data_IF_174878435252
#
_entry.id   IF_174878435252
#
_cell.length_a   1.000
_cell.length_b   1.000
_cell.length_c   1.000
_cell.angle_alpha   90.00
_cell.angle_beta   90.00
_cell.angle_gamma   90.00
#
_symmetry.space_group_name_H-M   'P 1'
#
loop_
_entity.id
_entity.type
_entity.pdbx_description
1 polymer ?
#
# COMPACT_ATOMS: atom_id res chain seq x y z
N UNK A 1 24.75 2.56 -14.68
CA UNK A 1 22.89 2.97 -14.57
C UNK A 1 22.76 1.17 -14.16
N UNK A 2 22.54 1.54 -13.23
CA UNK A 2 21.29 0.09 -12.40
C UNK A 2 19.68 0.17 -13.01
N UNK A 3 19.48 -1.00 -13.33
CA UNK A 3 18.05 -1.52 -13.33
C UNK A 3 16.84 -1.23 -11.79
N UNK A 4 16.43 0.58 -12.05
CA UNK A 4 15.49 0.09 -10.39
C UNK A 4 14.61 -0.94 -10.81
N UNK A 5 14.68 -1.60 -9.12
CA UNK A 5 13.31 -2.49 -8.55
C UNK A 5 12.35 -2.12 -8.68
N UNK A 6 11.73 -0.59 -8.38
CA UNK A 6 10.46 -0.49 -8.07
C UNK A 6 10.27 0.89 -8.33
N UNK A 7 9.06 1.34 -8.69
CA UNK A 7 8.72 2.67 -8.14
C UNK A 7 7.63 3.10 -7.35
N UNK A 8 7.21 4.02 -6.19
CA UNK A 8 6.07 3.78 -5.60
C UNK A 8 6.31 5.04 -4.77
N UNK A 9 4.83 4.88 -4.00
CA UNK A 9 4.43 5.80 -2.57
C UNK A 9 4.91 5.31 -1.14
N UNK A 10 5.23 5.88 -0.51
CA UNK A 10 5.34 6.08 0.91
C UNK A 10 4.41 7.61 2.02
N UNK A 11 3.91 7.15 2.80
CA UNK A 11 3.31 8.37 3.63
C UNK A 11 2.53 9.23 2.81
N UNK A 12 1.96 10.58 3.43
CA UNK A 12 1.35 11.51 3.05
C UNK A 12 -0.69 11.18 3.02
N UNK A 13 -0.68 9.70 2.65
CA UNK A 13 -1.66 9.42 2.32
C UNK A 13 -2.27 7.81 3.06
N UNK A 14 -3.73 7.91 3.32
CA UNK A 14 -3.93 6.51 3.71
C UNK A 14 -4.05 5.48 2.60
N UNK A 15 -4.30 4.23 3.14
CA UNK A 15 -4.90 3.48 1.60
C UNK A 15 -5.82 3.96 0.81
N UNK A 16 -7.04 4.03 1.51
CA UNK A 16 -7.93 5.01 0.33
C UNK A 16 -7.58 5.65 -0.44
N UNK A 17 -7.11 7.02 0.11
CA UNK A 17 -6.85 7.92 -0.48
C UNK A 17 -5.56 7.70 -2.04
N UNK A 18 -4.65 6.64 -1.23
CA UNK A 18 -3.39 6.41 -2.31
C UNK A 18 -3.90 5.77 -4.05
N UNK A 19 -5.03 4.64 -3.67
CA UNK A 19 -5.16 3.98 -4.63
C UNK A 19 -5.03 4.81 -6.03
N UNK A 20 -5.90 5.79 -5.97
CA UNK A 20 -5.79 6.22 -7.57
C UNK A 20 -4.35 7.03 -8.23
N UNK A 21 -3.83 7.04 -7.09
CA UNK A 21 -1.99 7.38 -7.28
C UNK A 21 -1.49 6.09 -8.08
N UNK A 22 -2.27 4.94 -7.53
CA UNK A 22 -1.74 3.55 -7.97
C UNK A 22 -2.30 3.05 -8.93
N UNK A 23 -2.76 3.81 -9.44
CA UNK A 23 -3.56 3.50 -10.80
C UNK A 23 -3.01 4.37 -11.76
N UNK A 24 -2.55 5.66 -11.93
CA UNK A 24 -2.18 6.50 -12.58
C UNK A 24 -0.26 5.83 -12.68
N UNK A 25 -0.15 5.50 -11.94
CA UNK A 25 1.03 5.20 -11.91
C UNK A 25 1.37 3.71 -12.45
N UNK A 26 0.40 2.70 -12.57
CA UNK A 26 0.28 0.85 -13.33
C UNK A 26 0.21 1.72 -14.53
N UNK A 27 -0.34 2.93 -14.97
CA UNK A 27 -0.45 2.79 -16.44
C UNK A 27 0.44 3.85 -16.86
N UNK A 28 1.84 4.17 -16.47
CA UNK A 28 2.47 4.85 -16.87
C UNK A 28 4.18 4.23 -16.57
N UNK A 29 3.90 3.19 -15.97
CA UNK A 29 5.41 2.42 -15.83
C UNK A 29 5.06 0.69 -16.19
N UNK A 30 6.20 0.11 -16.78
CA UNK A 30 6.84 -1.32 -16.99
C UNK A 30 7.33 -1.88 -15.76
N UNK A 31 7.76 -0.70 -14.44
CA UNK A 31 8.28 -0.72 -13.84
C UNK A 31 7.55 -1.68 -12.11
N UNK A 32 8.11 -2.64 -11.25
CA UNK A 32 7.79 -2.60 -10.42
C UNK A 32 7.10 -1.43 -9.47
N UNK A 33 5.97 -1.91 -8.67
CA UNK A 33 5.12 -1.21 -7.97
C UNK A 33 5.13 -0.93 -6.47
N UNK A 34 5.88 -0.15 -5.80
CA UNK A 34 5.59 -0.20 -4.46
C UNK A 34 4.70 0.58 -3.68
N UNK A 35 4.46 0.08 -2.39
CA UNK A 35 3.03 1.09 -1.80
C UNK A 35 3.47 0.88 -0.11
N UNK A 36 3.50 1.86 0.44
CA UNK A 36 3.56 2.35 1.61
C UNK A 36 2.79 2.93 2.19
N UNK A 37 1.27 2.88 2.44
CA UNK A 37 0.47 4.16 3.04
C UNK A 37 0.45 4.20 4.30
N UNK A 38 0.51 5.06 5.15
CA UNK A 38 -0.37 5.48 6.54
C UNK A 38 -1.31 4.57 7.09
N UNK A 39 -1.56 3.85 8.10
CA UNK A 39 -2.88 3.99 9.21
C UNK A 39 -3.78 5.06 8.76
N UNK A 40 -3.94 5.10 7.83
CA UNK A 40 -5.34 6.47 7.43
C UNK A 40 -4.41 7.87 7.93
N UNK A 41 -5.05 8.83 7.54
CA UNK A 41 -4.68 10.78 7.74
C UNK A 41 -4.83 10.28 9.32
N UNK A 42 -3.62 11.06 9.60
CA UNK A 42 -3.41 11.60 11.06
C UNK A 42 -4.81 12.09 11.99
N UNK A 43 -5.41 12.16 12.49
CA UNK A 43 -6.23 12.70 13.34
C UNK A 43 -5.79 14.63 14.06
N UNK A 44 -6.36 15.25 14.76
CA UNK A 44 -6.29 16.17 15.20
C UNK A 44 -4.98 16.37 16.20
N UNK A 45 -4.96 15.22 16.88
CA UNK A 45 -4.09 14.89 17.88
C UNK A 45 -2.66 14.50 17.12
N UNK A 46 -2.44 14.23 15.63
CA UNK A 46 -1.40 13.83 14.98
C UNK A 46 -1.12 12.48 14.59
N UNK A 47 -2.35 11.90 15.67
CA UNK A 47 -2.54 10.03 15.93
C UNK A 47 -3.05 9.35 14.47
N UNK A 48 -2.89 7.97 14.77
CA UNK A 48 -3.68 7.15 14.01
C UNK A 48 -4.51 6.35 14.52
N UNK A 49 -5.87 6.78 13.74
CA UNK A 49 -6.77 5.54 14.14
C UNK A 49 -7.16 4.43 13.95
N UNK A 50 -6.77 4.77 12.29
CA UNK A 50 -6.90 3.14 11.30
C UNK A 50 -6.56 2.12 11.92
N UNK A 51 -7.49 1.04 11.98
CA UNK A 51 -7.20 -0.47 12.91
C UNK A 51 -6.36 -1.27 11.97
N UNK A 52 -5.81 -2.47 11.88
CA UNK A 52 -5.10 -3.39 11.04
C UNK A 52 -5.67 -3.86 10.05
N UNK A 53 -7.09 -4.07 10.77
CA UNK A 53 -8.02 -4.86 9.81
C UNK A 53 -9.12 -4.05 8.83
N UNK A 54 -9.52 -2.81 9.32
CA UNK A 54 -9.44 -1.67 8.24
C UNK A 54 -8.76 -1.45 7.08
N UNK A 55 -7.42 -1.36 7.81
CA UNK A 55 -6.26 -0.98 6.60
C UNK A 55 -6.25 -2.38 5.21
N UNK A 56 -6.20 -3.83 6.06
CA UNK A 56 -6.47 -5.01 5.52
C UNK A 56 -7.32 -4.92 4.30
N UNK A 57 -8.48 -4.34 4.79
CA UNK A 57 -9.59 -4.31 4.01
C UNK A 57 -9.52 -3.79 2.74
N UNK A 58 -8.87 -2.07 3.03
CA UNK A 58 -8.26 -0.96 1.78
C UNK A 58 -7.57 -1.91 1.20
N UNK A 59 -6.01 -2.39 1.79
CA UNK A 59 -5.14 -3.27 1.31
C UNK A 59 -5.56 -4.29 0.05
N UNK A 60 -6.51 -5.18 0.48
CA UNK A 60 -6.97 -6.30 -0.57
C UNK A 60 -7.55 -5.76 -1.68
N UNK A 61 -8.34 -4.67 -2.03
CA UNK A 61 -8.39 -4.10 -3.24
C UNK A 61 -7.41 -3.78 -4.05
N UNK A 62 -6.45 -3.11 -3.28
CA UNK A 62 -5.03 -2.84 -4.28
C UNK A 62 -4.45 -4.42 -5.07
N UNK A 63 -4.75 -5.65 -4.09
CA UNK A 63 -4.08 -7.05 -4.45
C UNK A 63 -5.01 -7.64 -5.73
N UNK A 64 -6.43 -7.39 -5.36
CA UNK A 64 -7.26 -7.59 -6.17
C UNK A 64 -7.13 -7.23 -7.70
N UNK A 65 -6.84 -5.60 -7.29
CA UNK A 65 -7.09 -5.02 -8.87
C UNK A 65 -5.42 -5.02 -9.31
N UNK A 66 -4.38 -5.83 -8.67
CA UNK A 66 -2.98 -5.99 -8.84
C UNK A 66 -2.50 -4.64 -9.45
N UNK A 67 -2.38 -3.77 -8.55
CA UNK A 67 -2.19 -2.47 -8.31
C UNK A 67 -0.01 -2.43 -7.70
N UNK A 68 0.35 -3.49 -7.45
CA UNK A 68 1.24 -3.28 -6.48
C UNK A 68 2.11 -4.91 -6.47
N UNK A 69 3.46 -4.83 -6.73
CA UNK A 69 4.54 -5.45 -6.78
C UNK A 69 4.69 -5.99 -4.79
N UNK A 70 4.87 -4.67 -4.15
CA UNK A 70 5.71 -4.81 -2.94
C UNK A 70 5.02 -3.70 -2.17
N UNK A 71 4.30 -4.24 -1.12
CA UNK A 71 3.38 -3.76 -0.03
C UNK A 71 4.00 -3.85 1.57
N UNK A 72 3.71 -2.92 2.30
CA UNK A 72 3.96 -2.56 3.88
C UNK A 72 3.06 -1.23 4.20
N UNK A 73 3.44 -0.74 5.21
CA UNK A 73 3.27 0.52 5.68
C UNK A 73 3.83 1.74 6.31
N UNK A 74 3.29 2.39 6.65
CA UNK A 74 4.40 4.01 7.07
C UNK A 74 3.94 4.52 8.11
N UNK A 75 3.71 5.75 8.57
CA UNK A 75 2.98 6.24 9.77
C UNK A 75 1.86 5.46 10.37
N UNK A 76 2.11 5.10 11.45
CA UNK A 76 0.82 4.66 12.49
C UNK A 76 0.57 3.33 12.29
N UNK A 77 1.65 2.77 11.13
CA UNK A 77 1.46 1.31 10.80
C UNK A 77 1.87 0.51 11.91
N UNK A 78 1.70 -0.74 12.65
CA UNK A 78 1.94 -1.57 13.67
C UNK A 78 2.50 -3.01 13.30
N UNK A 79 3.32 -3.91 14.29
CA UNK A 79 3.24 -5.07 13.49
C UNK A 79 2.05 -5.99 13.15
N UNK A 80 1.12 -5.62 14.47
CA UNK A 80 0.09 -6.31 13.68
C UNK A 80 -0.86 -5.62 12.22
N UNK A 81 -0.49 -4.40 12.17
CA UNK A 81 -1.08 -3.93 10.47
C UNK A 81 -0.16 -4.76 9.83
N UNK A 82 1.18 -4.96 9.56
CA UNK A 82 2.18 -5.79 8.70
C UNK A 82 1.55 -7.09 8.72
N UNK A 83 1.29 -7.47 9.75
CA UNK A 83 0.48 -9.27 10.04
C UNK A 83 -0.18 -9.19 8.65
N UNK A 84 -1.46 -8.58 9.35
CA UNK A 84 -2.53 -8.83 8.18
C UNK A 84 -2.57 -8.58 7.15
N UNK A 85 -1.65 -7.61 6.48
CA UNK A 85 -1.20 -6.51 5.60
C UNK A 85 -0.29 -8.40 4.29
N UNK A 86 0.57 -8.69 5.51
CA UNK A 86 1.22 -9.80 4.56
C UNK A 86 0.06 -11.34 4.74
N UNK A 87 -0.60 -11.68 5.31
CA UNK A 87 -1.71 -12.23 5.58
C UNK A 87 -2.50 -12.33 4.33
N UNK A 88 -2.83 -11.13 3.50
CA UNK A 88 -3.71 -11.07 3.16
C UNK A 88 -3.29 -10.79 1.61
N UNK A 89 -2.01 -10.65 1.62
CA UNK A 89 -1.06 -10.55 0.26
C UNK A 89 -0.57 -11.92 0.07
N UNK A 90 -0.56 -13.11 1.13
CA UNK A 90 -0.04 -14.66 0.24
C UNK A 90 -1.75 -14.82 -0.70
N UNK A 91 -2.56 -14.23 -0.75
CA UNK A 91 -4.42 -14.68 -1.52
C UNK A 91 -4.34 -14.05 -2.14
N UNK A 92 -3.34 -13.71 -2.96
CA UNK A 92 -3.12 -12.27 -4.52
C UNK A 92 -1.49 -12.92 -5.02
N UNK A 93 -1.82 -12.79 -6.55
CA UNK A 93 -0.43 -12.37 -7.35
C UNK A 93 -0.14 -11.46 -7.11
N UNK A 94 1.17 -10.84 -7.17
CA UNK A 94 2.17 -9.45 -7.98
C UNK A 94 1.62 -9.04 -9.01
N UNK A 95 1.48 -7.54 -9.02
CA UNK A 95 1.23 -7.21 -10.73
C UNK A 95 1.78 -7.79 -11.54
N UNK A 96 1.81 -7.66 -13.08
CA UNK A 96 2.08 -8.39 -13.96
C UNK A 96 2.71 -7.38 -14.46
N UNK A 97 4.47 -7.12 -14.73
CA UNK A 97 5.10 -6.64 -15.23
C UNK A 97 5.94 -7.05 -16.71
#
# INVERSE_FOLDING_TARGET
HIPLLSVGFNCALGADQLKPYLKRLGNNTSLNISAHPNAGLPNAFGQYDQTPEEMQQLIREYLQENLVNIIGGCCGTTPEHIKLIAEVAKEFKPRPV
#
